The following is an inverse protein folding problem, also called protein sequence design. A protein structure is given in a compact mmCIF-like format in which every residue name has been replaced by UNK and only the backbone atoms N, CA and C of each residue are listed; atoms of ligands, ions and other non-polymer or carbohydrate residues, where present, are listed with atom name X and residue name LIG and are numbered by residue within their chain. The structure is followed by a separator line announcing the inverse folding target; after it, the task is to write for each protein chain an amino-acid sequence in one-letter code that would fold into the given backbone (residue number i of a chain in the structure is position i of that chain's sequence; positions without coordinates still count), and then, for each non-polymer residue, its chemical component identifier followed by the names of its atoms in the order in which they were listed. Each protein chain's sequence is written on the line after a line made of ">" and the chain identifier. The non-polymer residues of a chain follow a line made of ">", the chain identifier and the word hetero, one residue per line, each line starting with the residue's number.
data_IF_193236630352
#
_entry.id   IF_193236630352
#
_cell.length_a   1.000
_cell.length_b   1.000
_cell.length_c   1.000
_cell.angle_alpha   90.00
_cell.angle_beta   90.00
_cell.angle_gamma   90.00
#
_symmetry.space_group_name_H-M   'P 1'
#
loop_
_entity.id
_entity.type
_entity.pdbx_description
1 polymer ?
#
# COMPACT_ATOMS: atom_id res chain seq x y z
N UNK A 1 -22.47 -15.59 -15.98
CA UNK A 1 -22.51 -15.06 -15.03
C UNK A 1 -23.29 -14.02 -14.36
N UNK A 2 -23.52 -13.93 -13.39
CA UNK A 2 -24.72 -13.07 -12.92
C UNK A 2 -24.08 -11.66 -12.81
N UNK A 3 -24.88 -10.36 -13.29
CA UNK A 3 -24.20 -9.13 -13.51
C UNK A 3 -24.39 -8.50 -12.52
N UNK A 4 -23.84 -7.50 -11.95
CA UNK A 4 -23.87 -6.54 -10.84
C UNK A 4 -24.83 -5.71 -11.23
N UNK A 5 -25.57 -5.02 -10.24
CA UNK A 5 -26.26 -3.74 -10.61
C UNK A 5 -25.43 -2.32 -10.55
N UNK A 6 -25.98 -1.18 -11.04
CA UNK A 6 -24.78 -0.29 -11.12
C UNK A 6 -25.77 0.75 -10.80
N UNK A 7 -25.29 2.10 -10.07
CA UNK A 7 -26.42 2.70 -9.91
C UNK A 7 -25.20 4.02 -9.31
N UNK A 8 -26.08 4.92 -10.62
CA UNK A 8 -25.13 6.16 -10.75
C UNK A 8 -25.35 7.71 -10.07
N UNK A 9 -24.22 7.95 -8.71
CA UNK A 9 -24.35 8.93 -8.74
C UNK A 9 -23.22 10.50 -9.23
N UNK A 10 -23.72 11.48 -8.43
CA UNK A 10 -22.64 12.76 -8.72
C UNK A 10 -21.38 12.82 -8.51
N UNK A 11 -20.62 12.93 -9.70
CA UNK A 11 -19.44 12.96 -9.89
C UNK A 11 -19.16 14.43 -8.72
N UNK A 12 -18.16 13.49 -7.97
CA UNK A 12 -17.24 14.73 -7.44
C UNK A 12 -15.41 14.44 -7.19
N UNK A 13 -14.61 14.67 -7.67
CA UNK A 13 -13.17 15.15 -7.70
C UNK A 13 -12.88 14.59 -6.29
N UNK A 14 -13.23 14.84 -5.17
CA UNK A 14 -12.64 14.55 -3.94
C UNK A 14 -13.55 13.26 -3.35
N UNK A 15 -12.88 11.94 -2.77
CA UNK A 15 -14.31 11.03 -1.94
C UNK A 15 -14.54 10.87 -1.00
N UNK A 16 -13.80 12.18 -0.57
CA UNK A 16 -14.04 12.44 1.03
C UNK A 16 -15.25 12.56 1.67
N UNK A 17 -16.17 13.29 1.12
CA UNK A 17 -17.38 13.63 1.07
C UNK A 17 -18.53 12.50 1.18
N UNK A 18 -18.06 11.56 -0.29
CA UNK A 18 -18.62 10.39 0.25
C UNK A 18 -18.56 9.47 1.51
N UNK A 19 -17.21 8.99 1.55
CA UNK A 19 -16.81 8.56 2.84
C UNK A 19 -17.06 9.29 3.87
N UNK A 20 -17.33 10.66 4.06
CA UNK A 20 -18.20 10.95 5.67
C UNK A 20 -19.13 9.97 5.56
N UNK A 21 -19.72 9.73 4.58
CA UNK A 21 -21.24 8.93 5.06
C UNK A 21 -21.33 7.89 5.69
N UNK A 22 -20.44 7.27 5.83
CA UNK A 22 -19.69 5.66 6.27
C UNK A 22 -18.80 5.50 7.02
N UNK A 23 -17.73 6.64 6.92
CA UNK A 23 -16.17 6.25 7.85
C UNK A 23 -16.68 5.88 9.08
N UNK A 24 -18.09 5.85 10.03
CA UNK A 24 -17.95 5.61 10.71
C UNK A 24 -18.65 4.21 11.15
N UNK A 25 -19.04 3.59 10.10
CA UNK A 25 -19.32 2.25 10.03
C UNK A 25 -18.21 1.27 9.80
N UNK A 26 -19.17 0.32 11.00
CA UNK A 26 -17.52 -0.92 10.56
C UNK A 26 -16.91 -1.46 9.27
N UNK A 27 -15.69 -1.46 9.73
CA UNK A 27 -14.71 -1.68 7.97
C UNK A 27 -15.09 -0.68 7.33
N UNK A 28 -15.14 0.34 7.48
CA UNK A 28 -15.30 1.28 6.15
C UNK A 28 -13.59 1.62 5.83
N UNK A 29 -14.01 1.24 4.64
CA UNK A 29 -12.56 1.25 3.67
C UNK A 29 -12.85 2.63 2.96
N UNK A 30 -11.34 3.12 2.24
CA UNK A 30 -11.15 4.19 1.23
C UNK A 30 -10.11 3.98 0.90
N UNK A 31 -9.64 3.51 -0.32
CA UNK A 31 -8.82 3.20 -1.72
C UNK A 31 -8.90 4.51 -2.03
N UNK A 32 -8.31 5.48 -2.21
CA UNK A 32 -8.34 6.81 -2.82
C UNK A 32 -6.81 6.51 -3.49
N UNK A 33 -7.30 7.70 -4.79
CA UNK A 33 -6.50 7.92 -5.79
C UNK A 33 -5.62 9.27 -5.83
N UNK A 34 -5.77 10.15 -4.26
CA UNK A 34 -5.13 11.00 -3.82
C UNK A 34 -5.68 12.38 -5.16
N UNK A 35 -6.56 12.03 -5.40
CA UNK A 35 -7.30 13.53 -6.17
C UNK A 35 -8.45 14.23 -5.29
N UNK A 36 -8.22 15.97 -5.67
CA UNK A 36 -7.82 16.01 -6.98
C UNK A 36 -6.54 16.31 -7.17
N UNK A 37 -5.51 16.25 -5.77
CA UNK A 37 -4.49 16.79 -5.50
C UNK A 37 -3.37 16.02 -6.71
N UNK A 38 -3.41 14.82 -6.69
CA UNK A 38 -2.95 13.84 -7.50
C UNK A 38 -3.15 14.11 -8.83
N UNK A 39 -1.93 14.03 -9.99
CA UNK A 39 -2.74 14.01 -11.34
C UNK A 39 -3.29 12.83 -11.69
N UNK A 40 -2.14 11.75 -11.01
CA UNK A 40 -2.30 10.34 -11.60
C UNK A 40 -3.33 9.37 -10.67
N UNK A 41 -3.91 8.64 -10.77
CA UNK A 41 -4.55 7.62 -10.12
C UNK A 41 -6.17 7.80 -10.62
N UNK A 42 -6.69 6.24 -11.01
CA UNK A 42 -8.00 6.62 -12.03
C UNK A 42 -9.41 6.46 -10.93
N UNK A 43 -9.01 5.33 -10.07
CA UNK A 43 -10.36 5.13 -9.19
C UNK A 43 -10.29 5.31 -7.78
N UNK A 44 -11.31 6.12 -7.25
CA UNK A 44 -11.59 5.57 -5.68
C UNK A 44 -12.34 4.19 -5.75
N UNK A 45 -12.10 3.93 -4.99
CA UNK A 45 -13.40 2.61 -4.04
C UNK A 45 -13.54 2.45 -2.71
N UNK A 46 -14.68 2.93 -2.07
CA UNK A 46 -14.88 2.60 -0.80
C UNK A 46 -15.60 1.70 -0.60
N UNK A 47 -16.36 1.27 0.91
CA UNK A 47 -16.93 0.15 0.85
C UNK A 47 -17.03 0.53 2.70
N UNK A 48 -18.09 -0.13 3.26
CA UNK A 48 -18.13 -0.71 4.65
C UNK A 48 -19.36 -1.25 4.75
N UNK A 49 -19.31 -2.11 6.03
CA UNK A 49 -20.42 -3.56 7.00
C UNK A 49 -19.68 -4.62 5.55
N UNK A 50 -18.53 -5.00 5.62
CA UNK A 50 -18.35 -6.40 5.26
C UNK A 50 -19.01 -7.37 5.42
N UNK A 51 -19.67 -8.17 4.64
CA UNK A 51 -19.97 -9.49 4.77
C UNK A 51 -19.52 -10.98 5.98
N UNK A 52 -18.15 -10.61 5.97
CA UNK A 52 -17.15 -11.35 6.58
C UNK A 52 -15.87 -9.89 6.82
N UNK A 53 -15.22 -10.52 7.97
CA UNK A 53 -14.03 -9.82 8.28
C UNK A 53 -13.10 -11.30 8.66
N UNK A 54 -12.01 -11.03 7.50
CA UNK A 54 -10.83 -12.12 7.68
C UNK A 54 -9.41 -11.75 8.15
N UNK A 55 -8.91 -12.34 9.35
CA UNK A 55 -8.21 -12.38 9.50
C UNK A 55 -7.33 -13.28 10.10
N UNK A 56 -5.95 -13.69 10.49
CA UNK A 56 -5.50 -15.59 10.72
C UNK A 56 -5.71 -15.61 11.99
N UNK A 57 -5.76 -16.77 12.31
CA UNK A 57 -6.05 -17.30 13.66
C UNK A 57 -4.28 -17.97 14.00
N UNK A 58 -5.01 -18.41 15.77
CA UNK A 58 -3.68 -19.00 15.88
C UNK A 58 -3.02 -20.36 15.16
N UNK A 59 -2.02 -20.46 15.11
CA UNK A 59 -1.32 -21.15 14.55
C UNK A 59 -1.59 -21.58 12.79
N UNK A 60 -2.27 -21.03 12.35
CA UNK A 60 -2.52 -20.68 11.30
C UNK A 60 -1.14 -20.38 9.80
N UNK A 61 -1.15 -21.35 8.55
CA UNK A 61 -0.20 -20.98 7.88
C UNK A 61 -0.68 -19.62 6.84
N UNK A 62 0.07 -19.06 6.04
CA UNK A 62 0.01 -18.30 5.13
C UNK A 62 -1.18 -18.91 4.20
N UNK A 63 -0.38 -19.97 3.89
CA UNK A 63 -1.13 -20.82 2.48
C UNK A 63 -3.01 -21.42 2.58
N UNK A 64 -3.00 -21.57 4.31
CA UNK A 64 -4.13 -21.81 4.55
C UNK A 64 -5.38 -20.42 4.83
N UNK A 65 -4.44 -19.49 5.14
CA UNK A 65 -5.33 -18.17 5.11
C UNK A 65 -5.51 -17.73 3.59
N UNK A 66 -4.72 -17.94 3.12
CA UNK A 66 -5.18 -17.62 1.12
C UNK A 66 -6.19 -18.54 0.51
N UNK A 67 -6.19 -19.79 1.53
CA UNK A 67 -7.25 -20.66 0.75
C UNK A 67 -8.50 -20.17 1.42
N UNK A 68 -8.60 -19.70 2.61
CA UNK A 68 -9.43 -19.47 3.10
C UNK A 68 -10.27 -18.08 2.86
N UNK A 69 -9.35 -17.44 2.02
CA UNK A 69 -9.73 -16.05 1.52
C UNK A 69 -10.18 -16.62 -0.03
N UNK A 70 -10.12 -17.86 -1.04
CA UNK A 70 -10.49 -17.93 -1.59
C UNK A 70 -12.25 -18.89 -2.03
N UNK A 71 -12.24 -19.58 -0.44
CA UNK A 71 -13.08 -19.94 0.04
C UNK A 71 -14.52 -18.62 0.24
N UNK A 72 -14.25 -17.86 0.95
CA UNK A 72 -14.86 -16.75 1.02
C UNK A 72 -15.14 -15.83 -0.03
N UNK A 73 -14.06 -15.92 -1.33
CA UNK A 73 -14.62 -15.50 -2.56
C UNK A 73 -15.71 -16.42 -3.62
N UNK A 74 -15.70 -17.73 -2.79
CA UNK A 74 -16.32 -18.45 -3.79
C UNK A 74 -17.69 -18.55 -3.27
N UNK A 75 -17.66 -18.20 -1.70
CA UNK A 75 -18.80 -17.82 -1.47
C UNK A 75 -19.64 -16.80 -1.39
N UNK A 76 -19.12 -15.50 -1.88
CA UNK A 76 -20.00 -14.62 -2.48
C UNK A 76 -20.06 -14.86 -3.83
N UNK A 77 -19.82 -15.78 -4.73
CA UNK A 77 -20.48 -16.32 -5.78
C UNK A 77 -19.15 -15.25 -6.97
N UNK A 78 -19.28 -15.89 -8.11
CA UNK A 78 -18.84 -15.29 -9.32
C UNK A 78 -20.00 -14.09 -10.08
N UNK A 79 -19.38 -12.95 -10.25
CA UNK A 79 -20.26 -11.82 -11.05
C UNK A 79 -19.65 -11.35 -12.07
N UNK A 80 -20.07 -10.33 -13.18
CA UNK A 80 -19.66 -9.80 -13.71
C UNK A 80 -20.23 -8.48 -13.64
N UNK A 81 -19.23 -7.28 -14.31
CA UNK A 81 -19.81 -6.08 -14.17
C UNK A 81 -20.76 -6.01 -15.45
N UNK A 82 -21.76 -4.48 -15.70
CA UNK A 82 -22.19 -4.69 -17.03
C UNK A 82 -21.31 -4.34 -18.20
N UNK A 83 -21.21 -4.95 -19.43
CA UNK A 83 -20.81 -5.04 -20.66
C UNK A 83 -20.09 -3.63 -20.60
N UNK A 84 -18.97 -3.34 -21.05
CA UNK A 84 -17.67 -2.51 -21.30
C UNK A 84 -17.63 -1.17 -20.10
N UNK A 85 -18.25 -2.30 -18.82
CA UNK A 85 -17.63 -1.42 -17.86
C UNK A 85 -16.51 -1.36 -17.45
N UNK A 86 -15.66 -0.18 -17.40
CA UNK A 86 -14.13 -0.29 -17.08
C UNK A 86 -13.81 -0.06 -15.43
N UNK A 87 -15.08 -0.13 -14.31
CA UNK A 87 -14.67 -0.45 -13.10
C UNK A 87 -14.23 -1.40 -12.47
N UNK A 88 -13.27 -1.07 -11.33
CA UNK A 88 -11.87 -2.62 -11.35
C UNK A 88 -13.28 -3.17 -10.41
N UNK A 89 -14.25 -3.35 -9.42
CA UNK A 89 -14.20 -4.23 -8.70
C UNK A 89 -15.51 -4.44 -8.80
N UNK A 90 -16.34 -5.64 -8.49
CA UNK A 90 -17.02 -6.27 -8.80
C UNK A 90 -18.07 -6.94 -7.80
N UNK A 91 -17.39 -6.36 -6.26
CA UNK A 91 -17.27 -7.22 -5.03
C UNK A 91 -16.32 -8.11 -4.82
N UNK A 92 -15.98 -8.19 -3.42
CA UNK A 92 -15.05 -9.12 -3.02
C UNK A 92 -13.94 -8.64 -1.90
N UNK A 93 -12.46 -8.91 -1.79
CA UNK A 93 -11.69 -8.63 -0.37
C UNK A 93 -11.69 -7.09 -0.80
N UNK A 94 -11.32 -6.18 0.11
CA UNK A 94 -10.76 -5.17 0.47
C UNK A 94 -9.67 -5.01 2.38
N UNK A 95 -8.77 -4.92 2.29
CA UNK A 95 -7.98 -4.57 3.33
C UNK A 95 -6.59 -4.54 3.10
N UNK A 96 -5.96 -4.97 4.13
CA UNK A 96 -4.17 -4.95 4.07
C UNK A 96 -3.66 -6.65 4.66
N UNK A 97 -2.42 -6.85 3.98
CA UNK A 97 -1.24 -7.37 4.53
C UNK A 97 -0.41 -6.82 5.45
N UNK A 98 -0.31 -7.22 6.88
CA UNK A 98 1.53 -6.51 7.38
C UNK A 98 2.06 -6.87 6.91
N UNK A 99 3.30 -6.35 7.23
CA UNK A 99 4.87 -6.91 6.62
C UNK A 99 4.91 -8.80 7.23
N UNK A 100 4.43 -8.58 8.76
CA UNK A 100 4.83 -9.48 9.18
C UNK A 100 3.53 -10.95 8.78
N UNK A 101 2.83 -10.47 7.76
CA UNK A 101 2.13 -11.90 7.04
C UNK A 101 3.55 -12.77 6.04
N UNK A 102 4.56 -11.92 6.21
CA UNK A 102 5.32 -12.66 5.27
C UNK A 102 6.11 -14.26 6.00
N UNK A 103 6.08 -13.64 7.86
CA UNK A 103 6.34 -14.83 8.71
C UNK A 103 5.31 -16.22 8.48
N UNK A 104 4.46 -15.61 7.89
CA UNK A 104 3.37 -17.26 7.83
C UNK A 104 3.56 -17.82 6.52
N UNK A 105 4.33 -17.25 5.80
CA UNK A 105 4.79 -18.07 4.48
C UNK A 105 6.25 -17.94 4.62
N UNK A 106 7.14 -17.40 4.79
CA UNK A 106 8.07 -18.59 5.21
C UNK A 106 8.89 -18.38 6.58
N UNK A 107 9.63 -19.54 6.64
CA UNK A 107 9.88 -19.48 8.43
C UNK A 107 11.21 -18.28 8.70
N UNK A 108 10.72 -17.35 9.00
CA UNK A 108 11.52 -16.39 9.55
C UNK A 108 12.13 -16.32 11.18
N UNK A 109 13.44 -15.56 11.57
CA UNK A 109 13.34 -15.71 13.38
C UNK A 109 12.23 -14.63 13.97
N UNK A 110 12.07 -14.38 15.15
CA UNK A 110 11.32 -13.84 16.00
C UNK A 110 12.04 -13.01 17.21
N UNK A 111 12.74 -12.04 16.79
CA UNK A 111 14.32 -11.50 17.64
C UNK A 111 13.27 -9.85 17.64
N UNK A 112 12.62 -9.55 16.52
CA UNK A 112 12.04 -8.08 16.88
C UNK A 112 10.88 -8.33 17.73
N UNK A 113 10.91 -7.31 18.49
CA UNK A 113 9.46 -7.19 19.57
C UNK A 113 8.22 -7.15 19.03
N UNK A 114 6.80 -7.81 18.35
CA UNK A 114 5.86 -7.20 18.32
C UNK A 114 4.86 -6.38 19.87
N UNK A 115 4.97 -5.54 19.81
CA UNK A 115 4.57 -4.30 20.64
C UNK A 115 3.30 -3.53 20.35
N UNK A 116 3.11 -3.73 18.93
CA UNK A 116 1.69 -3.05 18.22
C UNK A 116 0.32 -4.19 18.23
N UNK A 117 0.65 -5.58 18.27
CA UNK A 117 -0.07 -6.55 18.20
C UNK A 117 -1.23 -6.34 16.59
N UNK A 118 -1.14 -5.68 15.58
CA UNK A 118 -1.50 -5.45 14.73
C UNK A 118 -1.94 -6.90 14.06
N UNK A 119 -2.91 -7.23 13.40
CA UNK A 119 -2.85 -8.78 13.02
C UNK A 119 -2.04 -8.25 11.37
N UNK A 120 -1.55 -10.02 11.41
CA UNK A 120 -0.79 -10.07 10.49
C UNK A 120 -1.66 -9.73 8.73
N UNK A 121 -2.72 -9.95 8.97
CA UNK A 121 -4.03 -9.71 7.92
C UNK A 121 -5.19 -9.25 7.97
N UNK A 122 -6.00 -8.21 7.34
CA UNK A 122 -7.23 -7.92 7.60
C UNK A 122 -7.96 -7.74 6.23
N UNK A 123 -8.91 -8.80 6.07
CA UNK A 123 -9.76 -8.45 4.84
C UNK A 123 -10.94 -8.40 5.07
N UNK A 124 -11.57 -7.70 4.40
CA UNK A 124 -13.57 -7.40 4.13
C UNK A 124 -13.78 -8.24 3.37
N UNK A 125 -14.77 -8.76 3.78
CA UNK A 125 -15.54 -9.16 2.07
C UNK A 125 -16.67 -8.47 1.90
N UNK A 126 -16.90 -8.07 0.73
CA UNK A 126 -18.18 -6.45 0.63
C UNK A 126 -18.66 -6.95 -0.47
N UNK A 127 -19.91 -7.11 -0.60
CA UNK A 127 -21.11 -7.32 -1.65
C UNK A 127 -21.61 -5.76 -2.00
N UNK A 128 -20.77 -4.57 -2.33
CA UNK A 128 -20.93 -3.40 -2.72
C UNK A 128 -19.70 -2.75 -2.58
N UNK A 129 -19.64 -1.39 -3.75
CA UNK A 129 -18.82 -0.06 -2.94
C UNK A 129 -19.47 0.99 -3.97
N UNK A 130 -18.88 2.01 -3.51
CA UNK A 130 -19.10 3.31 -4.46
C UNK A 130 -17.82 2.77 -5.06
N UNK A 131 -17.34 3.54 -6.43
CA UNK A 131 -16.56 3.65 -7.11
C UNK A 131 -16.55 5.22 -7.88
N UNK A 132 -15.77 5.52 -8.09
CA UNK A 132 -15.17 6.88 -8.70
C UNK A 132 -14.19 6.80 -9.65
N UNK A 133 -14.43 7.16 -11.09
CA UNK A 133 -13.19 7.18 -12.69
C UNK A 133 -13.35 8.29 -12.21
N UNK A 134 -11.97 8.71 -11.90
CA UNK A 134 -11.68 10.16 -12.22
C UNK A 134 -11.37 10.44 -13.68
N UNK A 135 -11.00 9.69 -14.70
CA UNK A 135 -11.01 9.49 -15.86
C UNK A 135 -12.18 9.75 -17.43
N UNK A 136 -13.34 8.97 -16.81
CA UNK A 136 -15.07 9.02 -16.88
C UNK A 136 -15.55 9.90 -16.12
N UNK A 137 -14.67 10.57 -15.03
CA UNK A 137 -15.66 11.53 -14.48
C UNK A 137 -17.08 11.37 -13.92
N UNK A 138 -16.99 10.00 -13.76
CA UNK A 138 -18.31 9.59 -13.30
C UNK A 138 -18.14 8.99 -11.58
N UNK A 139 -19.03 9.01 -10.72
CA UNK A 139 -19.16 8.28 -9.99
C UNK A 139 -20.77 6.69 -9.76
N UNK A 140 -20.14 5.89 -9.33
CA UNK A 140 -21.48 4.87 -9.37
C UNK A 140 -21.06 3.72 -8.06
N UNK A 141 -22.28 3.53 -7.23
CA UNK A 141 -22.68 2.31 -6.47
C UNK A 141 -22.44 1.16 -6.99
N UNK A 142 -21.86 -0.04 -7.29
CA UNK A 142 -21.49 -1.10 -7.44
C UNK A 142 -22.20 -1.98 -6.65
N UNK A 143 -23.52 -2.98 -6.89
CA UNK A 143 -23.66 -4.31 -6.17
C UNK A 143 -23.64 -5.30 -6.63
N UNK A 144 -23.00 -6.32 -6.30
CA UNK A 144 -22.76 -8.04 -6.30
C UNK A 144 -23.89 -8.23 -6.12
N UNK A 145 -24.35 -8.97 -7.26
CA UNK A 145 -25.87 -9.90 -7.01
C UNK A 145 -26.40 -10.74 -5.63
N UNK A 146 -25.42 -11.08 -4.94
CA UNK A 146 -25.91 -11.74 -3.66
C UNK A 146 -26.38 -10.56 -2.89
N UNK A 147 -26.11 -9.48 -2.74
CA UNK A 147 -26.51 -8.08 -1.99
C UNK A 147 -28.03 -8.26 -2.00
N UNK A 148 -29.06 -8.30 -0.88
CA UNK A 148 -30.30 -7.98 -0.74
C UNK A 148 -30.79 -6.70 -1.16
N UNK A 149 -31.78 -7.03 -1.71
CA UNK A 149 -32.60 -6.09 -2.27
C UNK A 149 -32.57 -4.39 -1.34
N UNK A 150 -33.72 -4.72 -0.50
CA UNK A 150 -33.63 -4.06 0.53
C UNK A 150 -32.13 -3.19 1.22
N UNK A 151 -30.99 -4.08 1.11
CA UNK A 151 -29.57 -3.45 1.70
C UNK A 151 -29.19 -2.59 0.33
N UNK A 152 -29.33 -2.77 -0.65
CA UNK A 152 -29.62 -1.60 -2.20
C UNK A 152 -30.26 -0.60 -1.85
N UNK A 153 -31.34 -0.63 -1.90
CA UNK A 153 -32.32 0.43 -1.47
C UNK A 153 -31.85 1.22 -0.30
N UNK A 154 -31.08 0.60 1.00
CA UNK A 154 -30.76 1.93 2.10
C UNK A 154 -29.47 2.53 1.55
N UNK A 155 -28.90 1.71 0.90
CA UNK A 155 -27.32 2.00 0.23
C UNK A 155 -27.50 3.07 -0.45
N UNK A 156 -28.68 3.04 -1.65
CA UNK A 156 -28.91 3.95 -2.98
C UNK A 156 -29.31 5.81 -1.91
N UNK A 157 -30.39 5.27 -0.80
CA UNK A 157 -30.55 6.39 -0.10
C UNK A 157 -29.85 6.94 0.59
N UNK A 158 -29.42 6.29 1.39
CA UNK A 158 -27.83 6.99 1.62
C UNK A 158 -26.87 7.96 0.90
N UNK A 159 -26.54 6.87 0.02
CA UNK A 159 -25.29 8.18 -0.94
C UNK A 159 -26.19 9.07 -1.93
N UNK A 160 -27.52 8.95 -1.70
CA UNK A 160 -28.06 10.36 -2.53
C UNK A 160 -28.56 11.04 -1.90
N UNK A 161 -28.31 11.58 -0.50
CA UNK A 161 -28.09 12.48 0.69
C UNK A 161 -27.10 13.38 0.14
N UNK A 162 -27.81 14.94 0.77
CA UNK A 162 -26.20 15.53 0.35
C UNK A 162 -25.31 15.21 1.78
N UNK A 163 -24.18 15.57 0.74
CA UNK A 163 -22.54 15.38 1.66
C UNK A 163 -22.43 16.44 2.69
N UNK A 164 -22.44 15.69 3.70
CA UNK A 164 -21.65 16.38 4.80
C UNK A 164 -20.66 17.68 4.61
N UNK A 165 -21.40 19.49 4.75
CA UNK A 165 -20.15 20.44 4.54
C UNK A 165 -19.09 20.66 5.04
N UNK A 166 -19.04 19.74 6.46
CA UNK A 166 -17.82 19.75 7.15
C UNK A 166 -17.72 18.54 8.12
N UNK A 167 -16.77 18.17 8.37
CA UNK A 167 -16.52 17.19 9.48
C UNK A 167 -15.48 18.07 10.64
N UNK A 168 -16.53 18.36 11.87
CA UNK A 168 -15.88 18.97 12.96
C UNK A 168 -14.68 18.16 13.73
N UNK A 169 -14.14 16.91 13.03
CA UNK A 169 -13.32 16.29 13.65
C UNK A 169 -11.94 16.95 13.91
N UNK A 170 -10.94 16.51 14.84
CA UNK A 170 -9.90 17.29 15.65
C UNK A 170 -9.12 16.26 15.36
N UNK A 171 -7.61 16.66 14.98
CA UNK A 171 -6.71 15.88 15.75
C UNK A 171 -5.30 16.39 16.46
N UNK A 172 -4.91 16.17 17.00
CA UNK A 172 -3.72 16.86 17.93
C UNK A 172 -2.15 16.09 18.35
N UNK A 173 -1.28 16.41 18.35
CA UNK A 173 -0.41 15.37 18.91
C UNK A 173 0.36 16.27 20.40
N UNK A 174 0.51 15.04 21.38
CA UNK A 174 0.93 16.22 22.41
C UNK A 174 2.12 16.40 22.57
N UNK A 175 2.79 15.71 22.17
CA UNK A 175 4.34 16.18 21.42
C UNK A 175 4.80 15.58 19.71
N UNK A 176 6.24 16.43 19.96
CA UNK A 176 6.56 15.98 18.31
C UNK A 176 6.71 14.42 18.29
N UNK A 177 7.10 13.65 17.06
CA UNK A 177 7.68 12.61 16.77
C UNK A 177 8.79 12.35 17.65
N UNK A 178 9.03 11.15 17.76
CA UNK A 178 10.38 10.44 18.59
C UNK A 178 10.71 9.23 17.84
N UNK A 179 11.76 9.17 17.26
CA UNK A 179 12.65 8.17 17.11
C UNK A 179 12.42 7.15 18.23
N UNK A 180 11.94 5.25 17.53
CA UNK A 180 12.38 4.20 18.54
C UNK A 180 13.96 4.16 19.19
N UNK A 181 15.27 4.57 18.33
CA UNK A 181 16.39 3.98 18.18
C UNK A 181 17.32 5.18 17.62
N UNK A 182 18.58 5.44 18.53
CA UNK A 182 19.40 6.88 18.56
C UNK A 182 19.97 6.96 17.33
N UNK A 183 20.45 7.05 16.48
CA UNK A 183 22.43 7.74 15.54
C UNK A 183 23.17 6.80 15.88
N UNK A 184 23.52 6.25 17.31
CA UNK A 184 24.84 5.48 17.53
C UNK A 184 23.72 3.85 17.35
N UNK A 185 22.33 3.69 17.91
CA UNK A 185 21.88 2.03 17.16
C UNK A 185 21.63 2.13 16.10
N UNK A 186 21.48 2.92 14.94
CA UNK A 186 21.47 2.74 13.95
C UNK A 186 22.61 2.92 13.20
N UNK A 187 23.80 3.62 13.63
CA UNK A 187 25.38 3.20 13.02
C UNK A 187 25.81 2.01 12.98
N UNK A 188 25.62 1.56 14.49
CA UNK A 188 25.91 -0.03 14.19
C UNK A 188 24.84 -1.14 13.72
N UNK A 189 23.82 -0.76 13.26
CA UNK A 189 23.13 -1.52 12.34
C UNK A 189 23.37 -1.86 11.19
N UNK A 190 23.67 -0.66 10.49
CA UNK A 190 24.54 -0.37 9.46
C UNK A 190 26.11 -0.74 8.97
N UNK A 191 26.79 -0.56 9.87
CA UNK A 191 28.14 -1.58 10.09
C UNK A 191 27.76 -2.57 9.86
N UNK A 192 26.79 -3.60 10.89
CA UNK A 192 26.60 -4.69 11.14
C UNK A 192 26.10 -5.30 9.78
N UNK A 193 25.37 -4.67 8.78
CA UNK A 193 24.70 -4.99 7.55
C UNK A 193 26.21 -4.94 6.55
N UNK A 194 27.05 -3.82 6.40
CA UNK A 194 28.10 -3.92 5.68
C UNK A 194 29.59 -5.41 6.15
N UNK A 195 29.30 -5.66 7.26
CA UNK A 195 29.59 -7.23 7.34
C UNK A 195 29.17 -8.46 7.11
N UNK A 196 27.82 -8.20 7.13
CA UNK A 196 26.95 -9.33 6.12
C UNK A 196 27.24 -9.32 4.42
N UNK A 197 27.19 -7.84 4.12
CA UNK A 197 27.03 -8.00 2.70
C UNK A 197 28.57 -8.21 2.18
N UNK A 198 29.67 -7.86 2.89
CA UNK A 198 31.83 -8.00 3.23
C UNK A 198 31.35 -9.26 3.10
N UNK A 199 30.64 -10.45 3.86
CA UNK A 199 30.96 -11.67 4.10
C UNK A 199 30.12 -12.81 2.46
N UNK A 200 29.18 -12.10 1.88
CA UNK A 200 28.82 -12.56 1.01
C UNK A 200 27.05 -12.70 1.64
N UNK A 201 26.33 -12.80 2.51
CA UNK A 201 25.37 -12.78 2.69
C UNK A 201 23.89 -12.44 2.11
N UNK A 202 23.93 -10.94 1.92
CA UNK A 202 23.89 -10.45 1.24
C UNK A 202 24.13 -9.24 -0.03
N UNK A 203 23.34 -8.29 -0.47
CA UNK A 203 23.91 -7.97 -1.45
C UNK A 203 23.13 -5.64 -0.92
N UNK A 204 21.90 -6.47 -1.08
CA UNK A 204 20.77 -5.27 -0.13
C UNK A 204 20.35 -5.70 0.95
N UNK A 205 20.35 -4.56 2.06
CA UNK A 205 19.13 -5.04 3.45
C UNK A 205 18.16 -3.37 3.03
N UNK A 206 17.25 -4.12 3.18
CA UNK A 206 16.45 -2.39 3.61
C UNK A 206 16.55 -2.31 5.27
N UNK A 207 16.52 -1.23 5.48
CA UNK A 207 16.74 -0.98 7.07
C UNK A 207 16.15 0.16 7.16
N UNK A 208 15.08 0.18 8.54
CA UNK A 208 14.05 1.22 8.83
C UNK A 208 14.17 1.40 10.39
N UNK A 209 13.65 2.59 10.37
CA UNK A 209 13.43 3.00 12.10
C UNK A 209 12.14 3.41 11.98
N UNK A 210 11.36 3.27 13.48
CA UNK A 210 10.03 4.17 13.78
C UNK A 210 9.86 5.23 14.25
N UNK A 211 8.85 6.00 13.64
CA UNK A 211 9.01 7.06 14.60
C UNK A 211 7.30 7.19 15.67
N UNK A 212 7.43 7.68 16.53
CA UNK A 212 6.30 7.73 17.29
C UNK A 212 5.57 8.48 18.36
N UNK A 213 4.67 9.38 18.08
CA UNK A 213 3.58 10.40 18.50
C UNK A 213 2.33 10.08 19.38
N UNK A 214 2.20 10.99 20.68
CA UNK A 214 0.52 9.99 20.95
C UNK A 214 -0.16 11.06 20.81
N UNK A 215 -1.30 10.69 20.16
CA UNK A 215 -2.08 11.77 19.57
C UNK A 215 -4.02 11.50 20.40
N UNK A 216 -4.25 12.81 20.03
CA UNK A 216 -6.19 12.63 20.43
C UNK A 216 -7.06 12.88 19.46
N UNK A 217 -7.89 12.98 19.77
CA UNK A 217 -9.13 13.22 18.29
C UNK A 217 -9.72 12.16 17.44
N UNK A 218 -9.54 12.39 15.92
CA UNK A 218 -10.05 11.80 15.09
C UNK A 218 -8.64 11.28 14.04
N UNK A 219 -8.46 10.44 13.68
CA UNK A 219 -7.43 10.21 12.99
C UNK A 219 -7.65 10.16 11.23
N UNK A 220 -8.84 10.32 10.83
CA UNK A 220 -9.91 11.14 9.73
C UNK A 220 -9.24 12.10 9.55
N UNK A 221 -9.27 13.21 10.35
CA UNK A 221 -8.43 14.66 10.09
C UNK A 221 -7.19 14.49 9.79
N UNK A 222 -6.54 13.66 10.78
CA UNK A 222 -5.24 13.39 10.23
C UNK A 222 -4.94 13.21 8.82
N UNK A 223 -5.69 11.95 8.24
CA UNK A 223 -5.83 11.75 7.08
C UNK A 223 -5.71 12.68 5.92
N UNK A 224 -7.05 13.32 6.26
CA UNK A 224 -7.43 14.55 5.44
C UNK A 224 -6.11 15.82 5.60
N UNK A 225 -5.61 16.13 6.36
CA UNK A 225 -4.50 16.84 6.07
C UNK A 225 -3.11 16.56 5.41
N UNK A 226 -2.80 15.00 5.43
CA UNK A 226 -1.85 14.12 4.69
C UNK A 226 -2.37 14.11 3.89
N UNK A 227 -3.62 13.39 3.23
CA UNK A 227 -3.71 13.65 1.83
C UNK A 227 -3.58 14.93 0.86
N UNK A 228 -3.58 15.72 1.42
CA UNK A 228 -3.86 17.03 0.86
C UNK A 228 -2.26 17.24 0.87
N UNK A 229 -1.31 17.42 1.76
CA UNK A 229 0.15 17.52 2.02
C UNK A 229 0.84 16.49 1.17
N UNK A 230 0.92 15.38 0.91
CA UNK A 230 1.58 14.02 -0.22
C UNK A 230 -0.08 13.40 -0.66
N UNK A 231 -0.24 13.99 -1.60
CA UNK A 231 -0.87 13.73 -2.82
C UNK A 231 0.06 12.43 -3.67
N UNK A 232 -0.91 10.96 -3.68
CA UNK A 232 -0.23 9.72 -4.20
C UNK A 232 -1.08 8.92 -4.58
N UNK A 233 -1.19 8.06 -5.42
CA UNK A 233 -2.13 7.33 -6.36
C UNK A 233 -2.68 5.89 -5.73
N UNK A 234 -1.77 5.98 -4.73
CA UNK A 234 -2.27 4.46 -3.93
C UNK A 234 -2.53 4.91 -2.37
N UNK A 235 -2.77 5.80 -2.02
CA UNK A 235 -3.09 6.40 -0.54
C UNK A 235 -4.83 5.33 -0.29
N UNK A 236 -5.19 5.38 1.08
CA UNK A 236 -6.17 4.91 1.60
C UNK A 236 -6.09 5.22 2.85
N UNK A 237 -7.33 4.67 3.47
CA UNK A 237 -7.48 4.73 4.92
C UNK A 237 -8.43 4.09 5.42
N UNK A 238 -7.95 2.85 6.31
CA UNK A 238 -9.18 1.92 6.93
C UNK A 238 -9.50 1.65 8.14
N UNK A 239 -10.51 2.38 8.63
CA UNK A 239 -11.40 1.73 9.43
C UNK A 239 -11.04 0.94 10.17
N UNK A 240 -10.37 0.80 11.45
CA UNK A 240 -10.32 -0.53 12.46
C UNK A 240 -11.18 -0.19 14.29
N UNK A 241 -10.84 -1.09 14.92
CA UNK A 241 -11.95 -1.36 16.28
C UNK A 241 -11.42 -0.07 16.56
N UNK A 242 -12.25 0.88 17.30
CA UNK A 242 -11.84 1.77 18.51
C UNK A 242 -11.57 3.10 18.12
N UNK A 243 -11.66 3.04 17.27
CA UNK A 243 -11.07 4.40 16.28
C UNK A 243 -9.61 4.60 15.83
N UNK A 244 -9.24 3.09 16.02
CA UNK A 244 -7.84 3.18 15.04
C UNK A 244 -8.16 3.12 13.98
N UNK A 245 -7.17 3.56 13.02
CA UNK A 245 -6.94 3.62 11.96
C UNK A 245 -5.33 3.47 10.88
N UNK A 246 -6.01 3.02 9.96
CA UNK A 246 -4.45 2.62 9.27
C UNK A 246 -4.56 3.49 7.98
N UNK A 247 -3.36 4.76 7.93
CA UNK A 247 -3.66 6.29 6.90
C UNK A 247 -2.25 5.87 6.24
N UNK A 248 -2.54 5.45 4.71
CA UNK A 248 -1.48 5.03 3.85
C UNK A 248 -1.72 6.19 2.52
N UNK A 249 -0.85 6.56 2.49
CA UNK A 249 -0.08 7.26 1.36
C UNK A 249 0.93 7.31 0.48
N UNK A 250 0.68 6.25 0.02
CA UNK A 250 1.82 5.35 -0.71
C UNK A 250 1.67 5.64 -2.20
N UNK A 251 3.15 6.29 -2.42
CA UNK A 251 3.07 6.25 -4.27
C UNK A 251 3.33 5.04 -5.01
N UNK A 252 4.02 4.02 -4.33
CA UNK A 252 4.11 2.72 -4.93
C UNK A 252 2.69 1.57 -5.26
N UNK A 253 2.71 1.16 -6.41
CA UNK A 253 2.33 -0.35 -6.37
C UNK A 253 2.60 -2.22 -6.47
N UNK A 254 2.28 -2.55 -5.37
CA UNK A 254 3.26 -3.68 -5.47
C UNK A 254 3.15 -4.47 -6.45
N UNK A 255 1.70 -4.91 -6.38
CA UNK A 255 1.63 -5.76 -8.01
C UNK A 255 0.21 -5.74 -8.09
N UNK A 256 -0.30 -5.79 -9.16
CA UNK A 256 -1.49 -5.59 -10.26
C UNK A 256 -2.07 -6.74 -10.78
N UNK A 257 -2.92 -7.46 -11.17
CA UNK A 257 -3.68 -8.35 -12.02
C UNK A 257 -4.71 -7.78 -12.42
N UNK A 258 -5.14 -7.95 -13.77
CA UNK A 258 -5.64 -7.60 -14.60
C UNK A 258 -6.11 -8.68 -15.75
N UNK A 259 -7.05 -9.36 -15.78
CA UNK A 259 -6.92 -10.12 -17.00
C UNK A 259 -6.13 -11.18 -17.03
N UNK A 260 -5.60 -11.57 -16.24
CA UNK A 260 -4.35 -12.62 -15.92
C UNK A 260 -2.90 -12.03 -16.31
N UNK A 261 -3.03 -10.84 -17.07
CA UNK A 261 -1.53 -10.14 -16.65
C UNK A 261 -1.44 -9.84 -15.69
N UNK A 262 0.03 -9.46 -14.98
CA UNK A 262 0.51 -9.25 -14.01
C UNK A 262 1.31 -8.40 -14.54
N UNK A 263 1.26 -6.77 -13.76
CA UNK A 263 1.83 -5.65 -13.62
C UNK A 263 2.75 -5.24 -12.27
N UNK A 264 4.18 -5.18 -12.17
CA UNK A 264 5.02 -4.18 -11.32
C UNK A 264 5.16 -3.39 -11.66
N UNK A 265 5.55 -2.17 -10.46
CA UNK A 265 6.43 -1.14 -10.87
C UNK A 265 7.39 -0.30 -10.02
N UNK A 266 8.53 -0.52 -9.77
CA UNK A 266 9.56 -0.38 -9.18
C UNK A 266 9.94 1.37 -9.47
N UNK A 267 10.14 1.76 -8.05
CA UNK A 267 10.52 2.98 -8.39
C UNK A 267 11.93 3.33 -7.28
N UNK A 268 12.96 3.69 -8.10
CA UNK A 268 14.18 3.96 -7.49
C UNK A 268 14.49 5.04 -7.98
N UNK A 269 15.44 5.74 -7.21
CA UNK A 269 15.60 7.57 -7.91
C UNK A 269 14.83 8.63 -7.82
N UNK A 270 14.81 9.49 -7.35
CA UNK A 270 14.08 10.96 -7.08
C UNK A 270 14.53 11.96 -6.99
N UNK A 271 14.12 13.00 -8.00
CA UNK A 271 14.53 14.13 -7.69
C UNK A 271 13.13 15.54 -7.79
N UNK A 272 13.41 16.26 -6.93
CA UNK A 272 12.35 17.55 -7.17
C UNK A 272 12.18 17.86 -8.71
N UNK A 273 11.03 18.30 -8.44
CA UNK A 273 10.62 19.29 -9.62
C UNK A 273 11.50 20.55 -9.70
N UNK A 274 11.73 21.04 -10.63
CA UNK A 274 12.42 22.52 -10.94
C UNK A 274 11.50 23.33 -10.75
N UNK A 275 12.21 25.09 -10.34
CA UNK A 275 11.18 25.80 -10.03
C UNK A 275 10.91 26.73 -11.29
N UNK A 276 11.76 26.41 -12.67
CA UNK A 276 11.96 26.43 -13.92
C UNK A 276 11.95 25.32 -14.96
N UNK A 277 11.71 25.74 -16.05
CA UNK A 277 11.70 24.73 -17.38
C UNK A 277 13.19 23.76 -17.48
N UNK A 278 14.27 25.27 -17.09
CA UNK A 278 15.65 24.63 -17.22
C UNK A 278 15.74 23.48 -15.87
N UNK A 279 15.80 23.92 -14.63
CA UNK A 279 15.68 23.56 -13.97
C UNK A 279 15.20 22.03 -13.63
N UNK A 280 13.83 22.01 -14.32
CA UNK A 280 12.88 20.60 -14.23
C UNK A 280 13.76 19.90 -15.06
N UNK A 281 14.01 20.49 -16.74
CA UNK A 281 14.89 19.25 -17.34
C UNK A 281 16.11 18.76 -16.83
N UNK A 282 17.14 19.95 -15.88
CA UNK A 282 18.29 19.39 -15.37
C UNK A 282 17.93 18.61 -14.19
N UNK A 283 16.92 18.48 -13.36
CA UNK A 283 16.79 17.17 -12.68
C UNK A 283 16.31 16.23 -13.12
N UNK A 284 15.21 16.31 -14.09
CA UNK A 284 15.02 15.06 -14.86
C UNK A 284 16.57 14.13 -15.65
N UNK A 285 17.37 15.06 -16.08
CA UNK A 285 18.39 14.23 -16.93
C UNK A 285 19.34 13.44 -16.22
N UNK A 286 19.27 14.60 -14.70
CA UNK A 286 20.36 13.74 -13.88
C UNK A 286 19.97 13.25 -13.00
N UNK A 287 18.34 12.84 -12.89
CA UNK A 287 17.82 11.48 -12.63
C UNK A 287 18.34 10.35 -13.50
N UNK A 288 18.15 10.48 -14.75
CA UNK A 288 18.59 9.53 -15.62
C UNK A 288 19.54 9.09 -16.29
N UNK A 289 20.60 10.25 -15.66
CA UNK A 289 22.19 10.15 -15.99
C UNK A 289 22.77 9.10 -14.72
N UNK A 290 21.92 9.72 -13.44
CA UNK A 290 22.61 8.64 -12.41
C UNK A 290 22.52 7.48 -12.50
N UNK A 291 24.10 6.55 -12.37
CA UNK A 291 24.58 5.72 -12.69
C UNK A 291 24.25 4.58 -10.79
N UNK A 292 24.03 5.17 -9.95
CA UNK A 292 23.67 4.57 -8.59
C UNK A 292 22.07 4.37 -8.73
N UNK A 293 21.25 5.21 -9.31
CA UNK A 293 19.41 5.06 -9.11
C UNK A 293 19.23 3.68 -10.26
N UNK A 294 20.04 3.71 -11.25
CA UNK A 294 19.80 3.25 -12.60
C UNK A 294 20.53 1.72 -12.11
N UNK A 295 21.07 1.65 -10.96
CA UNK A 295 22.00 0.34 -10.71
C UNK A 295 21.58 -0.55 -9.74
N UNK A 296 20.46 0.85 -8.42
CA UNK A 296 19.56 -0.01 -7.79
C UNK A 296 18.43 -0.47 -8.31
N UNK A 297 17.90 0.28 -9.06
CA UNK A 297 16.72 0.10 -9.66
C UNK A 297 16.82 -0.91 -10.69
N UNK A 298 18.07 -1.37 -11.52
CA UNK A 298 18.15 -3.09 -11.85
C UNK A 298 18.39 -3.97 -11.27
N UNK A 299 18.66 -4.03 -10.26
CA UNK A 299 18.98 -4.90 -8.72
C UNK A 299 17.56 -5.48 -8.81
N UNK A 300 16.40 -4.16 -8.31
CA UNK A 300 15.24 -4.27 -7.98
C UNK A 300 14.27 -5.42 -8.86
N UNK A 301 14.88 -4.72 -10.21
CA UNK A 301 13.91 -5.48 -11.44
C UNK A 301 14.26 -7.02 -11.47
N UNK A 302 15.21 -7.47 -11.33
CA UNK A 302 15.62 -8.30 -11.37
C UNK A 302 15.18 -9.43 -10.39
N UNK A 303 14.95 -8.68 -9.15
CA UNK A 303 14.57 -9.95 -7.91
C UNK A 303 13.00 -9.31 -7.93
N UNK A 304 12.09 -8.34 -8.73
CA UNK A 304 10.58 -8.76 -9.08
C UNK A 304 10.38 -9.60 -10.17
N UNK A 305 12.12 -9.85 -11.04
CA UNK A 305 11.24 -11.07 -12.42
C UNK A 305 11.22 -12.28 -11.61
N UNK A 306 12.20 -12.53 -10.18
CA UNK A 306 12.34 -13.65 -9.83
C UNK A 306 10.96 -13.98 -8.88
N UNK A 307 10.34 -13.28 -8.41
CA UNK A 307 9.66 -12.68 -7.68
C UNK A 307 7.88 -13.56 -8.26
N UNK A 308 7.90 -12.76 -9.35
CA UNK A 308 6.75 -12.90 -11.03
C UNK A 308 6.95 -14.45 -11.43
N UNK A 309 8.42 -14.77 -11.78
CA UNK A 309 8.90 -16.16 -12.10
C UNK A 309 8.75 -16.91 -11.21
N UNK A 310 7.98 -17.22 -10.32
CA UNK A 310 7.96 -18.40 -8.94
C UNK A 310 6.49 -18.33 -9.45
N UNK A 311 5.80 -17.60 -9.81
CA UNK A 311 3.85 -18.01 -10.17
C UNK A 311 3.54 -17.97 -11.62
N UNK A 312 3.95 -16.77 -12.33
CA UNK A 312 3.64 -16.08 -13.48
C UNK A 312 4.15 -17.40 -14.56
N UNK A 313 3.33 -17.71 -15.65
CA UNK A 313 3.55 -18.70 -16.91
C UNK A 313 5.39 -18.28 -17.11
N UNK A 314 5.78 -19.32 -17.31
CA UNK A 314 7.48 -19.80 -17.88
C UNK A 314 7.54 -18.68 -19.11
N UNK A 315 8.50 -18.18 -19.49
CA UNK A 315 8.74 -17.30 -20.30
C UNK A 315 7.77 -16.13 -20.79
N UNK A 316 6.77 -15.86 -19.83
CA UNK A 316 5.74 -14.64 -20.26
C UNK A 316 6.97 -13.51 -18.78
N UNK A 317 7.56 -13.51 -18.12
CA UNK A 317 7.74 -12.35 -17.61
C UNK A 317 8.86 -11.52 -18.33
N UNK A 318 8.03 -10.34 -18.39
CA UNK A 318 9.00 -8.91 -19.75
C UNK A 318 9.18 -8.10 -18.47
N UNK A 319 10.15 -6.80 -18.73
CA UNK A 319 10.58 -5.94 -18.83
C UNK A 319 10.31 -5.03 -20.09
N UNK A 320 8.93 -4.46 -20.47
CA UNK A 320 8.66 -3.50 -20.90
C UNK A 320 9.00 -1.74 -20.94
N UNK A 321 9.86 -1.81 -19.79
CA UNK A 321 10.32 -0.68 -19.84
C UNK A 321 11.08 -0.31 -18.69
N UNK A 322 12.64 -0.07 -18.92
CA UNK A 322 13.67 -0.08 -17.81
C UNK A 322 14.24 0.87 -17.74
N UNK A 323 14.21 2.15 -17.03
CA UNK A 323 14.64 3.18 -16.44
C UNK A 323 13.91 4.48 -17.37
N UNK A 324 12.16 3.83 -16.76
CA UNK A 324 11.42 5.32 -17.68
C UNK A 324 11.29 6.40 -16.31
N UNK A 325 11.38 8.01 -17.06
CA UNK A 325 11.18 9.13 -16.19
C UNK A 325 9.39 9.35 -15.95
N UNK A 326 9.19 8.71 -14.80
CA UNK A 326 7.75 9.87 -14.67
C UNK A 326 7.98 10.94 -14.00
N UNK A 327 7.24 11.63 -14.20
CA UNK A 327 7.68 12.95 -13.75
C UNK A 327 5.51 13.20 -12.70
N UNK A 328 5.85 13.64 -11.63
CA UNK A 328 4.72 13.93 -10.81
C UNK A 328 4.75 15.19 -10.69
N UNK A 329 3.34 15.83 -9.82
CA UNK A 329 3.67 17.55 -9.06
C UNK A 329 5.13 17.83 -8.80
N UNK A 330 5.15 16.99 -7.84
CA UNK A 330 6.31 17.24 -7.10
C UNK A 330 7.42 16.68 -7.20
N UNK A 331 7.56 15.91 -8.01
CA UNK A 331 9.06 14.72 -7.93
C UNK A 331 9.30 14.09 -9.20
N UNK A 332 10.34 14.09 -9.92
CA UNK A 332 10.85 12.71 -11.01
C UNK A 332 11.07 11.41 -10.19
N UNK A 333 10.39 10.39 -10.45
CA UNK A 333 10.81 9.01 -10.58
C UNK A 333 11.56 8.40 -11.61
N UNK A 334 12.39 7.25 -11.46
CA UNK A 334 12.76 6.51 -12.07
C UNK A 334 12.00 5.27 -11.83
N UNK A 335 11.22 4.93 -13.29
CA UNK A 335 10.14 3.99 -12.88
C UNK A 335 10.54 2.62 -13.36
N UNK A 336 10.78 1.40 -13.48
CA UNK A 336 10.57 0.72 -14.23
C UNK A 336 9.18 -0.49 -14.21
N UNK A 337 9.07 -1.44 -15.45
CA UNK A 337 8.08 -2.01 -15.72
C UNK A 337 8.17 -3.53 -15.42
N UNK A 338 7.64 -4.22 -14.95
CA UNK A 338 7.49 -5.90 -14.82
C UNK A 338 6.45 -6.31 -15.10
N UNK A 339 6.37 -7.37 -16.30
CA UNK A 339 4.77 -7.70 -16.68
C UNK A 339 5.21 -8.98 -16.63
N UNK A 340 4.05 -10.21 -15.92
CA UNK A 340 3.82 -11.50 -16.35
C UNK A 340 2.41 -11.99 -16.66
N UNK A 341 2.33 -13.21 -16.97
CA UNK A 341 0.93 -14.11 -17.08
C UNK A 341 0.72 -14.87 -16.33
N UNK A 342 -0.70 -15.08 -15.53
CA UNK A 342 -0.91 -16.40 -14.91
C UNK A 342 -1.52 -17.30 -15.37
N UNK A 343 -0.98 -18.46 -14.96
CA UNK A 343 -1.12 -19.33 -15.85
C UNK A 343 -2.40 -19.75 -15.37
N UNK A 344 -3.51 -20.78 -16.29
CA UNK A 344 -4.95 -21.33 -15.16
C UNK A 344 -5.08 -21.73 -14.33
N UNK A 345 -4.00 -22.52 -13.64
CA UNK A 345 -4.11 -23.05 -12.68
C UNK A 345 -3.73 -21.68 -11.27
N UNK A 346 -3.29 -20.57 -11.50
CA UNK A 346 -2.99 -19.69 -10.75
C UNK A 346 -3.82 -18.71 -10.66
N UNK A 347 -3.98 -18.02 -9.21
CA UNK A 347 -4.91 -16.69 -9.10
C UNK A 347 -4.04 -15.60 -8.50
N UNK A 348 -4.62 -14.75 -7.94
CA UNK A 348 -3.72 -13.49 -7.78
C UNK A 348 -3.73 -13.22 -6.08
N UNK A 349 -3.97 -14.55 -5.45
CA UNK A 349 -3.71 -15.02 -4.06
C UNK A 349 -2.42 -15.89 -4.29
N UNK A 350 -2.43 -16.94 -5.01
CA UNK A 350 -0.87 -17.71 -5.46
C UNK A 350 0.19 -16.22 -5.76
N UNK A 351 -0.26 -14.97 -6.45
CA UNK A 351 0.79 -14.61 -6.80
C UNK A 351 1.14 -13.32 -5.23
N UNK A 352 -0.01 -12.76 -4.83
CA UNK A 352 0.08 -12.65 -3.49
C UNK A 352 1.32 -13.33 -2.89
N UNK A 353 1.40 -14.39 -2.34
CA UNK A 353 1.86 -15.81 -1.58
C UNK A 353 3.47 -15.65 -2.01
N UNK A 354 3.66 -15.48 -3.36
CA UNK A 354 4.48 -16.04 -4.21
C UNK A 354 5.58 -14.94 -4.10
N UNK A 355 4.78 -13.62 -3.88
CA UNK A 355 5.79 -12.55 -4.10
C UNK A 355 5.76 -11.71 -3.05
N UNK A 356 4.85 -11.79 -1.87
CA UNK A 356 5.20 -10.92 -0.60
C UNK A 356 6.37 -11.62 0.15
N UNK A 357 6.16 -10.42 1.34
CA UNK A 357 6.54 -9.43 1.27
C UNK A 357 7.15 -8.49 -0.48
N UNK A 358 7.15 -6.90 -0.70
CA UNK A 358 7.92 -7.22 -1.89
C UNK A 358 9.22 -7.11 -2.10
N UNK A 359 9.92 -7.02 -3.13
CA UNK A 359 10.93 -7.31 -2.81
C UNK A 359 11.97 -6.37 -2.64
N UNK A 360 11.34 -4.61 -3.32
CA UNK A 360 11.94 -3.55 -3.02
C UNK A 360 12.06 -3.51 -1.83
N UNK A 361 11.15 -3.70 -0.97
CA UNK A 361 11.63 -3.40 0.68
C UNK A 361 11.81 -4.40 1.59
N UNK A 362 12.41 -5.34 0.72
CA UNK A 362 13.58 -6.14 1.90
C UNK A 362 14.43 -6.19 1.40
N UNK A 363 15.49 -6.64 0.36
CA UNK A 363 16.66 -6.98 -0.07
C UNK A 363 16.66 -7.85 -0.74
N UNK A 364 18.04 -8.39 -0.95
CA UNK A 364 18.78 -9.17 -1.74
C UNK A 364 19.74 -10.08 -1.21
N UNK A 365 19.96 -11.44 -1.12
CA UNK A 365 18.77 -12.13 -1.67
C UNK A 365 17.46 -11.69 -0.11
N UNK A 366 16.33 -12.10 -0.57
CA UNK A 366 14.82 -11.46 0.12
C UNK A 366 14.88 -12.52 1.57
N UNK A 367 14.96 -13.81 1.44
CA UNK A 367 15.08 -14.33 2.83
C UNK A 367 16.16 -13.50 3.57
N UNK A 368 17.23 -14.11 3.20
CA UNK A 368 18.20 -13.60 4.68
C UNK A 368 18.12 -12.08 5.07
N UNK A 369 17.82 -11.22 3.93
CA UNK A 369 17.52 -9.87 4.20
C UNK A 369 16.39 -9.34 5.02
N UNK A 370 15.38 -10.21 4.87
CA UNK A 370 13.99 -10.43 6.14
C UNK A 370 14.78 -11.02 7.69
N UNK A 371 15.45 -11.91 7.21
CA UNK A 371 16.10 -12.49 8.85
C UNK A 371 17.24 -11.70 9.46
N UNK A 372 17.93 -10.80 8.53
CA UNK A 372 19.11 -9.59 9.30
C UNK A 372 17.78 -8.08 9.35
N UNK A 373 16.87 -8.25 8.81
CA UNK A 373 15.87 -7.39 9.26
C UNK A 373 15.58 -7.18 10.73
N UNK A 374 15.34 -8.51 11.05
CA UNK A 374 14.63 -9.00 12.35
C UNK A 374 15.33 -9.26 13.55
N UNK A 375 16.70 -9.23 12.85
CA UNK A 375 17.76 -9.21 13.56
C UNK A 375 18.21 -8.28 14.40
N UNK A 376 18.24 -6.93 13.61
CA UNK A 376 18.41 -5.32 13.48
C UNK A 376 17.42 -4.31 13.74
N UNK A 377 16.45 -4.44 13.42
CA UNK A 377 15.25 -3.99 13.83
C UNK A 377 14.43 -4.24 15.45
N UNK A 378 14.43 -3.25 16.55
CA UNK A 378 14.33 -3.80 17.51
C UNK A 378 12.91 -3.97 17.46
N UNK A 379 11.95 -3.65 16.95
CA UNK A 379 10.38 -3.88 16.71
C UNK A 379 9.78 -3.91 15.42
N UNK A 380 8.59 -5.35 15.51
CA UNK A 380 8.10 -5.88 13.85
C UNK A 380 8.18 -4.60 13.31
N UNK A 381 7.88 -5.08 12.35
CA UNK A 381 7.39 -3.59 10.82
C UNK A 381 5.84 -3.87 10.84
N UNK A 382 5.30 -4.49 11.55
CA UNK A 382 3.72 -4.29 11.41
C UNK A 382 2.87 -4.04 10.19
N UNK A 383 2.45 -2.90 9.99
CA UNK A 383 1.79 -2.20 8.46
C UNK A 383 2.63 -1.84 7.91
N UNK A 384 4.22 -1.38 8.10
CA UNK A 384 5.14 -0.76 7.44
C UNK A 384 5.46 -1.72 6.40
N UNK A 385 5.96 -1.54 5.40
CA UNK A 385 6.04 -2.50 4.18
C UNK A 385 5.32 -3.70 3.50
N UNK A 386 4.18 -3.74 4.56
CA UNK A 386 2.93 -4.44 3.81
C UNK A 386 2.26 -4.10 2.79
N UNK A 387 0.85 -4.50 2.63
CA UNK A 387 0.49 -3.67 1.20
C UNK A 387 -0.83 -3.49 1.52
N UNK A 388 -1.65 -2.86 1.09
CA UNK A 388 -3.48 -2.37 0.81
C UNK A 388 -3.81 -3.02 -0.19
N UNK A 389 -4.56 -3.48 -0.67
CA UNK A 389 -5.02 -3.90 -1.83
C UNK A 389 -6.86 -4.41 -1.63
N UNK A 390 -7.21 -4.60 -2.84
CA UNK A 390 -8.67 -5.33 -3.10
C UNK A 390 -8.17 -6.23 -3.98
N UNK A 391 -8.87 -7.45 -4.31
CA UNK A 391 -9.13 -8.75 -4.99
C UNK A 391 -10.55 -9.20 -4.68
N UNK A 392 -11.45 -8.54 -6.05
CA UNK A 392 -12.54 -9.11 -6.84
C UNK A 392 -12.78 -10.22 -7.15
N UNK A 393 -14.00 -10.83 -6.68
CA UNK A 393 -14.49 -12.49 -7.92
C UNK A 393 -14.32 -12.62 -8.80
N UNK A 394 -13.77 -11.52 -9.76
CA UNK A 394 -13.41 -11.95 -11.26
C UNK A 394 -11.49 -11.78 -11.37
N UNK A 395 -11.15 -11.50 -10.12
CA UNK A 395 -9.46 -12.26 -10.04
C UNK A 395 -8.76 -10.91 -10.59
N UNK A 396 -9.66 -9.33 -10.76
CA UNK A 396 -9.06 -8.57 -10.45
C UNK A 396 -8.53 -7.89 -9.45
N UNK A 397 -7.43 -7.67 -9.44
CA UNK A 397 -6.66 -7.22 -7.79
C UNK A 397 -5.89 -6.01 -8.34
N UNK A 398 -5.59 -4.78 -7.31
CA UNK A 398 -4.52 -3.76 -7.00
C UNK A 398 -3.79 -3.82 -6.09
N UNK A 399 -2.78 -3.61 -5.78
CA UNK A 399 -2.14 -3.36 -4.40
C UNK A 399 -0.63 -2.72 -4.21
N UNK A 400 -0.90 -1.95 -2.61
CA UNK A 400 0.29 -0.74 -2.77
C UNK A 400 1.31 -1.65 -1.89
N UNK A 401 2.32 -0.98 -1.87
CA UNK A 401 3.63 -1.05 -1.55
C UNK A 401 3.04 0.18 0.44
N UNK A 402 2.95 -0.73 1.59
CA UNK A 402 2.33 0.15 2.10
C UNK A 402 3.75 1.22 3.20
N UNK A 403 4.48 1.84 2.38
CA UNK A 403 5.48 2.80 2.93
C UNK A 403 4.51 4.15 2.68
N UNK A 404 5.33 5.08 3.76
CA UNK A 404 4.41 6.46 3.85
C UNK A 404 3.07 6.23 4.66
N UNK A 405 3.35 5.35 5.16
CA UNK A 405 2.13 4.99 6.37
C UNK A 405 1.91 5.05 7.59
N UNK A 406 0.83 5.37 8.06
CA UNK A 406 0.62 5.59 9.74
C UNK A 406 -0.33 4.68 10.28
N UNK A 407 0.00 3.86 11.35
CA UNK A 407 -1.02 3.56 12.12
C UNK A 407 -1.22 4.51 13.63
N UNK A 408 -2.60 4.59 13.12
CA UNK A 408 -2.72 4.97 14.50
C UNK A 408 -3.47 4.33 15.74
N UNK A 409 -2.83 3.69 16.64
CA UNK A 409 -3.78 2.81 17.71
C UNK A 409 -3.94 3.02 18.98
N UNK A 410 -4.19 2.85 19.83
CA UNK A 410 -4.09 3.07 21.30
C UNK A 410 -4.10 4.28 21.86
N UNK A 411 -4.64 5.49 20.80
CA UNK A 411 -3.94 6.59 21.23
C UNK A 411 -2.34 7.46 20.99
N UNK A 412 -1.75 6.40 20.06
CA UNK A 412 -0.35 6.47 19.94
C UNK A 412 -0.45 6.08 18.01
N UNK A 413 0.15 6.90 17.43
CA UNK A 413 0.32 7.39 15.77
C UNK A 413 1.94 6.86 15.25
N UNK A 414 2.56 5.72 14.33
CA UNK A 414 3.23 5.15 14.16
C UNK A 414 4.03 5.48 13.01
N UNK A 415 4.90 6.17 12.23
CA UNK A 415 5.16 5.69 11.18
C UNK A 415 6.34 5.36 10.76
N UNK A 416 7.16 5.07 9.96
CA UNK A 416 8.21 4.19 9.23
C UNK A 416 8.87 5.09 8.20
N UNK A 417 10.47 5.22 8.13
CA UNK A 417 11.07 5.57 7.97
C UNK A 417 12.86 4.29 7.41
N UNK A 418 13.02 4.50 5.89
CA UNK A 418 13.74 3.51 5.84
C UNK A 418 14.66 3.57 4.64
N UNK A 419 15.46 2.44 4.43
CA UNK A 419 16.23 2.93 2.94
C UNK A 419 17.55 1.48 2.47
N UNK A 420 17.00 1.11 1.53
CA UNK A 420 17.97 0.06 1.03
C UNK A 420 19.62 -0.08 1.00
N UNK A 421 20.26 -0.02 2.29
CA UNK A 421 22.05 -0.14 2.38
C UNK A 421 22.37 -1.12 1.78
N UNK A 422 23.21 -0.42 0.92
CA UNK A 422 24.66 -1.29 -0.25
C UNK A 422 25.46 -1.04 0.71
N UNK A 423 26.43 -1.60 -0.19
CA UNK A 423 28.16 -1.81 0.29
C UNK A 423 29.00 -0.46 0.15
N UNK A 424 28.39 0.70 -0.25
CA UNK A 424 28.80 1.62 -0.63
C UNK A 424 28.12 2.87 0.48
N UNK A 425 27.19 2.45 1.03
CA UNK A 425 25.86 3.02 2.44
C UNK A 425 26.55 4.32 2.54
N UNK A 426 26.56 5.61 3.36
CA UNK A 426 26.92 6.34 4.51
C UNK A 426 25.86 6.08 5.10
N UNK A 427 26.33 5.58 6.51
CA UNK A 427 25.17 5.59 7.70
C UNK A 427 24.66 6.97 8.21
N UNK A 428 25.42 8.03 8.07
CA UNK A 428 24.86 9.62 8.21
C UNK A 428 23.88 9.55 7.43
N UNK A 429 23.95 9.13 6.38
CA UNK A 429 23.57 10.14 4.54
C UNK A 429 22.31 8.81 5.08
N UNK A 430 21.98 7.46 5.39
CA UNK A 430 21.32 6.86 5.29
C UNK A 430 20.16 6.96 6.39
N UNK A 431 20.75 7.67 7.28
CA UNK A 431 20.43 8.02 8.51
C UNK A 431 19.04 9.12 8.46
N UNK A 432 19.82 10.12 7.52
CA UNK A 432 18.75 11.42 7.28
C UNK A 432 17.97 11.05 6.32
N UNK A 433 17.78 10.08 5.55
CA UNK A 433 17.12 9.92 4.47
C UNK A 433 16.21 9.16 5.30
N UNK A 434 16.19 8.13 6.25
CA UNK A 434 15.18 7.73 7.34
C UNK A 434 13.98 8.94 7.73
N UNK A 435 14.83 10.47 8.39
CA UNK A 435 13.44 11.36 8.40
C UNK A 435 13.35 11.86 7.10
N UNK A 436 14.00 12.02 6.38
CA UNK A 436 13.34 12.57 5.01
C UNK A 436 11.96 12.16 3.79
N UNK A 437 12.16 10.50 4.31
CA UNK A 437 11.28 9.93 3.50
C UNK A 437 9.85 9.97 4.41
N UNK A 438 9.84 10.62 5.59
CA UNK A 438 8.59 10.88 6.39
C UNK A 438 8.14 12.38 6.85
N UNK A 439 9.32 13.32 6.58
CA UNK A 439 9.32 15.09 7.39
C UNK A 439 8.01 15.71 7.00
N UNK A 440 7.32 15.02 5.76
CA UNK A 440 6.11 15.81 5.30
C UNK A 440 5.16 15.31 6.39
N UNK A 441 4.95 13.98 6.69
CA UNK A 441 3.70 13.12 7.10
C UNK A 441 4.03 13.90 8.51
N UNK A 442 5.46 13.93 9.37
CA UNK A 442 5.15 14.26 10.49
C UNK A 442 5.27 15.99 10.59
N UNK A 443 5.85 16.70 10.11
CA UNK A 443 5.37 18.16 10.01
C UNK A 443 4.08 18.38 9.91
N UNK A 444 3.16 18.03 8.87
CA UNK A 444 1.96 17.93 8.70
C UNK A 444 0.84 17.81 9.88
N UNK A 445 1.35 16.84 10.65
CA UNK A 445 0.34 16.07 11.77
C UNK A 445 0.78 17.10 13.15
N UNK A 446 2.41 17.48 13.11
CA UNK A 446 2.55 18.89 14.12
C UNK A 446 1.82 20.12 14.24
N UNK A 447 1.69 19.77 12.93
CA UNK A 447 1.12 21.54 12.67
C UNK A 447 -0.35 21.84 13.19
N UNK A 448 -1.18 20.56 13.43
CA UNK A 448 -2.69 20.59 13.43
C UNK A 448 -3.42 20.75 15.11
#
# INVERSE_FOLDING_TARGET
>A
MPICSVHPLAYHADPTGYFSLVRHAPGAVLLDSGRPEADRGRFDILSAWPLEILAPVADETGTAFLQRLRDSLARLGDAQLPEHSPLPFAGGLIGYLAYDFGRMLEPLPAQAVDDLHLPSARLGLYGWAMVSDHQARSSQLVFHPALADDERQRLIGLFEQSLPTADDASFHLSAPFATDIDAEHYRQAIERIHAYIQAGDCYQVNFAQRFRAQYSGDPWAAYQALRVACPTPFAGYLSLADNDAILSLSPERFVKVSQRQVETRPIKGTRPRGNTPAEDAAYAEELLASEKDRAENLMIVDLLRNDLGRTCRTGSVRVPQLFGLESYPNVHHLVSVVTGELPAAKDALDLLGGSFPGGSITGAPKIRSMQIIDELEPSRRSLYCGSLLYLDVRGEMDSSIAIRSLLAQDGQISCWGGGGIVADSQWEAEYQETFTKVRVLMQTLEAL
#
